data_IF_251900851602
#
_entry.id   IF_251900851602
#
_cell.length_a   1.000
_cell.length_b   1.000
_cell.length_c   1.000
_cell.angle_alpha   90.00
_cell.angle_beta   90.00
_cell.angle_gamma   90.00
#
_symmetry.space_group_name_H-M   'P 1'
#
loop_
_entity.id
_entity.type
_entity.pdbx_description
1 polymer ?
#
# COMPACT_ATOMS: atom_id res chain seq x y z
N UNK A 1 -1.99 -10.76 -11.86
CA UNK A 1 -1.79 -9.57 -12.67
C UNK A 1 -0.13 -9.78 -12.94
N UNK A 2 0.91 -9.00 -13.75
CA UNK A 2 1.92 -8.91 -13.34
C UNK A 2 3.02 -7.72 -12.43
N UNK A 3 1.59 -6.96 -12.23
CA UNK A 3 2.26 -5.34 -11.62
C UNK A 3 1.69 -5.47 -10.03
N UNK A 4 1.05 -6.31 -9.35
CA UNK A 4 0.71 -6.59 -8.09
C UNK A 4 0.78 -8.36 -7.53
N UNK A 5 1.78 -8.75 -8.13
CA UNK A 5 1.92 -10.20 -7.01
C UNK A 5 2.64 -10.12 -5.97
N UNK A 6 2.00 -9.23 -5.00
CA UNK A 6 2.20 -9.16 -3.69
C UNK A 6 2.16 -10.19 -2.55
N UNK A 7 3.01 -10.74 -2.38
CA UNK A 7 3.36 -10.70 -0.86
C UNK A 7 3.42 -9.61 -0.41
N UNK A 8 2.42 -8.81 0.68
CA UNK A 8 2.50 -7.70 1.40
C UNK A 8 2.59 -8.40 2.83
N UNK A 9 3.95 -8.63 3.25
CA UNK A 9 3.88 -8.91 4.64
C UNK A 9 5.68 -8.56 4.86
N UNK A 10 5.62 -7.80 5.46
CA UNK A 10 6.72 -6.97 6.06
C UNK A 10 6.97 -7.03 7.35
N UNK A 11 8.43 -7.46 8.02
CA UNK A 11 8.88 -7.62 9.33
C UNK A 11 9.63 -6.49 9.61
N UNK A 12 9.93 -6.48 11.09
CA UNK A 12 10.45 -5.73 11.56
C UNK A 12 11.69 -6.37 11.47
N UNK A 13 13.06 -5.95 12.58
CA UNK A 13 14.17 -6.25 12.86
C UNK A 13 13.95 -7.47 13.65
N UNK A 14 12.67 -7.80 14.28
CA UNK A 14 12.68 -9.06 15.27
C UNK A 14 12.31 -10.25 14.67
N UNK A 15 11.40 -9.75 13.42
CA UNK A 15 10.71 -10.80 13.04
C UNK A 15 9.19 -11.04 12.66
N UNK A 16 9.23 -9.72 13.43
CA UNK A 16 7.63 -9.33 13.66
C UNK A 16 6.95 -8.84 12.53
N UNK A 17 5.45 -9.30 12.16
CA UNK A 17 4.71 -8.64 10.73
C UNK A 17 4.30 -7.37 11.47
N UNK A 18 4.99 -6.24 10.92
CA UNK A 18 4.40 -4.88 10.94
C UNK A 18 3.47 -4.48 9.67
N UNK A 19 3.04 -4.87 8.86
CA UNK A 19 2.23 -4.87 7.85
C UNK A 19 1.93 -5.87 6.62
N UNK A 20 0.75 -6.25 7.09
CA UNK A 20 0.05 -7.11 6.19
C UNK A 20 -1.38 -6.42 5.18
N UNK A 21 -1.37 -7.32 3.99
CA UNK A 21 -2.44 -6.84 3.05
C UNK A 21 -3.93 -6.78 4.31
N UNK A 22 -4.73 -5.97 4.11
CA UNK A 22 -6.09 -6.00 4.86
C UNK A 22 -7.25 -6.41 4.05
N UNK A 23 -7.29 -6.97 2.68
CA UNK A 23 -8.39 -7.33 2.13
C UNK A 23 -8.21 -8.95 2.09
N UNK A 24 -6.96 -9.52 2.33
CA UNK A 24 -7.25 -11.01 2.67
C UNK A 24 -7.23 -11.52 4.34
N UNK A 25 -6.80 -10.06 5.57
CA UNK A 25 -7.40 -10.59 7.25
C UNK A 25 -8.19 -11.02 7.35
N UNK A 26 -8.13 -12.13 8.18
CA UNK A 26 -9.42 -12.09 9.46
C UNK A 26 -8.95 -11.33 10.78
N UNK A 27 -10.22 -10.75 11.53
CA UNK A 27 -9.66 -10.23 12.83
C UNK A 27 -10.82 -10.86 14.05
N UNK A 28 -10.12 -11.29 14.96
CA UNK A 28 -11.57 -10.82 16.04
C UNK A 28 -12.57 -10.14 15.98
N UNK A 29 -13.26 -10.61 16.83
CA UNK A 29 -14.47 -9.11 16.47
C UNK A 29 -14.29 -8.02 17.92
N UNK A 30 -13.99 -8.52 19.06
CA UNK A 30 -13.22 -7.54 19.99
C UNK A 30 -12.19 -6.66 19.36
N UNK A 31 -11.08 -7.41 18.87
CA UNK A 31 -10.15 -6.42 18.01
C UNK A 31 -11.03 -5.35 16.98
N UNK A 32 -11.87 -6.05 16.07
CA UNK A 32 -12.22 -4.54 15.33
C UNK A 32 -13.16 -3.91 16.14
N UNK A 33 -13.69 -3.99 17.25
CA UNK A 33 -14.80 -3.23 18.10
C UNK A 33 -13.67 -1.79 18.99
N UNK A 34 -12.47 -2.54 19.56
CA UNK A 34 -11.78 -1.67 19.87
C UNK A 34 -10.77 -0.49 19.09
N UNK A 35 -10.81 -1.36 17.82
CA UNK A 35 -9.76 -0.01 16.70
C UNK A 35 -11.06 -0.06 15.64
N UNK A 36 -12.18 1.08 15.74
CA UNK A 36 -12.71 1.45 14.47
C UNK A 36 -12.28 1.88 13.60
N UNK A 37 -12.35 2.71 12.53
CA UNK A 37 -12.38 3.06 11.05
C UNK A 37 -12.60 4.74 11.86
N UNK A 38 -11.92 5.51 11.22
CA UNK A 38 -12.05 7.09 11.28
C UNK A 38 -12.83 7.36 9.91
N UNK A 39 -14.07 8.01 10.02
CA UNK A 39 -14.53 8.10 9.11
C UNK A 39 -14.30 9.09 8.04
N UNK A 40 -13.03 10.33 8.63
CA UNK A 40 -12.46 11.45 7.92
C UNK A 40 -11.80 10.80 7.36
N UNK A 41 -11.23 9.99 7.05
CA UNK A 41 -10.24 9.45 6.21
C UNK A 41 -10.80 8.15 5.04
N UNK A 42 -10.15 8.15 3.94
CA UNK A 42 -10.22 7.08 2.77
C UNK A 42 -9.84 5.98 3.38
N UNK A 43 -10.49 4.78 2.69
CA UNK A 43 -9.94 2.89 2.79
C UNK A 43 -8.53 3.07 3.10
N UNK A 44 -7.56 3.45 2.23
CA UNK A 44 -6.54 3.23 1.92
C UNK A 44 -5.88 3.96 3.62
N UNK A 45 -5.87 5.13 3.70
CA UNK A 45 -5.51 5.71 5.01
C UNK A 45 -6.03 5.01 6.51
N UNK A 46 -7.44 5.10 6.47
CA UNK A 46 -7.84 4.07 7.36
C UNK A 46 -7.67 3.03 8.02
N UNK A 47 -6.95 2.16 6.92
CA UNK A 47 -6.47 0.67 7.20
C UNK A 47 -5.08 0.85 7.89
N UNK A 48 -4.46 1.87 7.35
CA UNK A 48 -3.13 1.50 7.95
C UNK A 48 -3.10 2.44 9.15
N UNK A 49 -4.04 3.69 9.21
CA UNK A 49 -4.33 3.79 10.46
C UNK A 49 -4.33 3.44 11.79
N UNK A 50 -5.54 1.80 11.78
CA UNK A 50 -6.03 1.15 12.17
C UNK A 50 -5.21 0.14 12.72
N UNK A 51 -4.34 -0.49 11.74
CA UNK A 51 -2.77 -1.28 11.89
C UNK A 51 -1.95 -0.97 12.70
N UNK A 52 -1.23 0.42 12.62
CA UNK A 52 -0.62 1.40 13.59
C UNK A 52 -1.09 1.32 15.09
N UNK A 53 -2.30 1.75 15.41
CA UNK A 53 -2.71 1.56 16.41
C UNK A 53 -2.74 0.27 16.89
N UNK A 54 -2.95 -0.99 16.37
CA UNK A 54 -2.83 -2.04 16.84
C UNK A 54 -1.90 -2.73 17.36
N UNK A 55 -0.93 -2.41 16.37
CA UNK A 55 0.27 -3.07 16.44
C UNK A 55 1.03 -1.78 17.68
N UNK A 56 0.64 -0.94 17.92
CA UNK A 56 1.56 -0.04 18.79
C UNK A 56 0.43 -0.58 20.39
N UNK A 57 -0.15 -1.17 20.39
CA UNK A 57 -1.09 -2.00 21.39
C UNK A 57 -0.50 -3.15 22.10
N UNK A 58 0.10 -3.74 20.67
CA UNK A 58 0.72 -4.76 21.15
C UNK A 58 0.35 -6.15 20.48
N UNK A 59 -0.75 -6.09 19.55
CA UNK A 59 -1.95 -6.89 18.96
C UNK A 59 -0.82 -7.79 18.04
N UNK A 60 -0.87 -8.73 17.85
CA UNK A 60 0.13 -9.64 17.65
C UNK A 60 -0.54 -10.04 16.04
N UNK A 61 0.20 -9.85 14.56
CA UNK A 61 -0.28 -10.21 13.38
C UNK A 61 0.72 -11.57 13.44
N UNK A 62 -0.54 -13.05 12.61
CA UNK A 62 0.27 -14.23 11.85
C UNK A 62 -0.18 -13.70 10.72
N UNK A 63 0.36 -14.89 9.56
CA UNK A 63 0.21 -14.93 8.47
C UNK A 63 -0.31 -16.56 8.50
N UNK A 64 -1.24 -17.05 7.67
CA UNK A 64 -1.82 -18.47 7.50
C UNK A 64 -0.89 -18.67 6.11
N UNK A 65 0.00 -19.37 5.84
CA UNK A 65 0.70 -19.32 4.36
C UNK A 65 -0.31 -20.34 3.22
N UNK A 66 -1.24 -20.67 4.09
CA UNK A 66 -2.05 -21.52 2.99
C UNK A 66 -3.39 -20.84 2.91
N UNK A 67 -3.74 -19.76 3.15
CA UNK A 67 -5.10 -19.05 3.27
C UNK A 67 -4.33 -17.69 1.79
N UNK A 68 -4.86 -18.26 0.96
CA UNK A 68 -4.01 -17.43 -0.92
C UNK A 68 -5.34 -16.92 -0.98
N UNK A 69 -5.61 -15.31 -0.93
CA UNK A 69 -6.77 -15.29 -1.95
C UNK A 69 -6.23 -14.41 -3.39
N UNK A 70 -7.00 -14.69 -4.51
CA UNK A 70 -6.84 -14.08 -5.90
C UNK A 70 -7.55 -13.14 -5.82
N UNK A 71 -7.04 -12.05 -5.90
CA UNK A 71 -7.37 -10.41 -6.20
C UNK A 71 -7.68 -10.57 -7.88
N UNK A 72 -8.86 -10.46 -8.41
CA UNK A 72 -9.23 -9.99 -9.74
C UNK A 72 -8.84 -8.42 -9.68
N UNK A 73 -7.91 -8.28 -10.20
CA UNK A 73 -7.94 -6.26 -10.54
C UNK A 73 -8.53 -6.28 -11.89
N UNK A 74 -9.55 -4.98 -12.24
CA UNK A 74 -9.99 -4.56 -13.05
C UNK A 74 -9.43 -3.77 -14.33
N UNK A 75 -8.24 -4.09 -14.32
CA UNK A 75 -7.07 -4.27 -15.41
C UNK A 75 -6.31 -2.56 -15.08
N UNK A 76 -6.18 -1.76 -15.91
CA UNK A 76 -4.99 -0.83 -15.67
C UNK A 76 -5.41 0.78 -15.09
N UNK A 77 -6.85 0.86 -15.22
CA UNK A 77 -7.74 2.02 -14.15
C UNK A 77 -8.14 1.67 -13.15
N UNK A 78 -7.96 0.26 -12.73
CA UNK A 78 -8.06 0.31 -11.35
C UNK A 78 -7.13 0.48 -10.90
N UNK A 79 -5.99 0.02 -11.61
CA UNK A 79 -4.18 -0.40 -10.84
C UNK A 79 -3.64 1.32 -10.54
N UNK A 80 -4.05 2.33 -11.38
CA UNK A 80 -4.21 3.44 -11.74
C UNK A 80 -4.50 4.01 -10.15
N UNK A 81 -5.69 3.86 -9.80
CA UNK A 81 -6.73 4.67 -8.93
C UNK A 81 -5.95 4.10 -7.64
N UNK A 82 -5.48 2.70 -7.69
CA UNK A 82 -5.39 1.80 -6.52
C UNK A 82 -3.30 2.62 -6.22
N UNK A 83 -2.62 3.14 -7.42
CA UNK A 83 -1.46 3.63 -6.99
C UNK A 83 -1.39 4.72 -6.58
N UNK A 84 -2.30 5.65 -7.17
CA UNK A 84 -2.64 7.17 -6.81
C UNK A 84 -3.34 7.20 -5.42
N UNK A 85 -4.14 5.94 -4.64
CA UNK A 85 -4.31 6.19 -3.36
C UNK A 85 -3.05 6.02 -2.33
N UNK A 86 -2.53 5.33 -3.19
CA UNK A 86 -1.16 4.14 -1.60
C UNK A 86 -0.22 5.50 -2.12
N UNK A 87 0.21 6.37 -3.06
CA UNK A 87 1.15 7.89 -3.12
C UNK A 87 0.34 8.67 -1.95
N UNK A 88 -0.81 8.89 -2.00
CA UNK A 88 -1.57 9.69 -1.33
C UNK A 88 -1.34 9.34 0.06
N UNK A 89 -1.94 8.03 0.54
CA UNK A 89 -1.57 7.47 1.47
C UNK A 89 -0.18 7.45 2.82
N UNK A 90 0.95 7.43 1.74
CA UNK A 90 2.43 7.49 1.69
C UNK A 90 2.11 8.84 2.93
N UNK A 91 2.37 9.99 1.64
CA UNK A 91 2.11 11.50 1.86
C UNK A 91 1.21 11.64 3.40
N UNK A 92 0.46 11.52 3.59
CA UNK A 92 0.01 11.73 4.22
C UNK A 92 0.06 11.25 5.98
N UNK A 93 0.53 9.89 5.45
CA UNK A 93 1.23 9.33 6.88
C UNK A 93 2.73 9.68 7.34
N UNK A 94 3.70 10.05 6.18
CA UNK A 94 4.34 11.25 6.50
C UNK A 94 4.63 12.48 7.10
N UNK A 95 3.41 12.96 6.80
CA UNK A 95 2.95 14.48 7.26
C UNK A 95 2.46 14.75 8.66
N UNK A 96 1.79 13.82 9.04
CA UNK A 96 1.28 13.00 10.50
C UNK A 96 2.69 12.92 11.52
N UNK A 97 3.57 12.70 11.18
CA UNK A 97 4.44 12.28 11.49
C UNK A 97 5.78 13.86 12.04
N UNK A 98 4.59 14.69 11.53
CA UNK A 98 5.34 16.16 11.98
C UNK A 98 7.13 16.24 11.39
N UNK A 99 7.11 15.83 10.19
CA UNK A 99 8.53 16.35 9.20
C UNK A 99 7.99 17.06 8.35
N UNK A 100 8.77 18.31 8.21
CA UNK A 100 8.82 19.06 6.92
C UNK A 100 9.27 18.90 6.02
N UNK A 101 8.41 18.07 4.93
CA UNK A 101 8.80 17.80 3.58
C UNK A 101 7.88 18.51 2.60
N UNK A 102 8.80 18.95 1.59
CA UNK A 102 7.97 19.88 0.17
C UNK A 102 6.83 18.04 -0.07
N UNK A 103 5.79 19.23 -1.30
CA UNK A 103 4.99 18.34 -1.64
C UNK A 103 5.99 17.50 -2.64
N UNK A 104 7.41 17.74 -3.42
CA UNK A 104 7.54 17.36 -4.53
C UNK A 104 8.99 16.27 -3.72
N UNK A 105 9.17 16.38 -2.85
CA UNK A 105 9.83 15.54 -2.15
C UNK A 105 8.80 14.54 -1.52
N UNK A 106 7.57 14.57 -0.72
CA UNK A 106 6.92 13.75 -0.73
C UNK A 106 6.86 12.26 -1.71
N UNK A 107 6.47 13.29 -2.82
CA UNK A 107 6.38 12.15 -3.98
C UNK A 107 7.10 11.64 -4.43
N UNK A 108 8.67 12.10 -4.28
CA UNK A 108 9.87 11.36 -4.58
C UNK A 108 9.91 10.10 -3.70
N UNK A 109 10.00 10.25 -2.51
CA UNK A 109 9.75 9.37 -1.66
C UNK A 109 8.68 7.97 -1.64
N UNK A 110 7.30 8.92 -2.29
CA UNK A 110 6.54 7.43 -2.60
C UNK A 110 7.23 6.50 -3.53
N UNK A 111 7.56 7.33 -4.41
CA UNK A 111 7.95 6.64 -5.89
C UNK A 111 9.14 5.61 -5.33
N UNK A 112 9.74 6.42 -4.75
CA UNK A 112 11.47 5.20 -4.42
C UNK A 112 11.00 4.14 -3.60
N UNK A 113 10.04 4.51 -2.39
CA UNK A 113 9.77 3.52 -1.14
C UNK A 113 9.17 2.47 -2.01
N UNK A 114 7.99 2.70 -2.40
CA UNK A 114 7.20 1.96 -3.49
C UNK A 114 7.98 1.09 -4.54
N UNK A 115 9.19 1.90 -5.43
CA UNK A 115 10.21 0.89 -6.03
C UNK A 115 10.74 -0.27 -5.35
N UNK A 116 11.02 0.20 -4.60
CA UNK A 116 12.59 -0.60 -3.51
C UNK A 116 11.34 -1.90 -2.89
N UNK A 117 10.59 -1.64 -2.39
CA UNK A 117 9.38 -2.38 -1.83
C UNK A 117 9.13 -3.71 -2.84
N UNK A 118 8.49 -3.42 -4.56
CA UNK A 118 8.28 -4.06 -5.25
C UNK A 118 9.53 -5.27 -5.97
N UNK A 119 10.28 -4.06 -6.24
CA UNK A 119 12.07 -5.11 -6.32
C UNK A 119 12.55 -6.19 -5.52
N UNK A 120 12.06 -5.70 -4.07
CA UNK A 120 12.11 -6.77 -2.95
C UNK A 120 11.36 -7.89 -2.99
N UNK A 121 9.86 -7.47 -3.21
CA UNK A 121 9.07 -8.55 -3.43
C UNK A 121 9.43 -9.07 -4.80
N UNK A 122 9.84 -8.72 -5.84
CA UNK A 122 10.56 -9.44 -7.09
C UNK A 122 11.64 -10.35 -6.87
N UNK A 123 12.67 -9.80 -5.99
CA UNK A 123 13.90 -10.50 -5.60
C UNK A 123 13.52 -11.83 -5.02
N UNK A 124 12.03 -11.69 -3.71
CA UNK A 124 12.01 -12.53 -2.37
C UNK A 124 11.15 -13.84 -3.46
N UNK A 125 10.69 -13.39 -4.32
CA UNK A 125 9.94 -15.16 -5.12
C UNK A 125 10.59 -15.12 -6.38
N UNK A 126 11.74 -14.54 -6.53
CA UNK A 126 12.79 -15.16 -7.67
C UNK A 126 11.90 -15.57 -8.82
N UNK A 127 12.77 -16.70 -9.49
CA UNK A 127 12.14 -17.19 -11.08
C UNK A 127 10.58 -17.36 -11.01
N UNK A 128 9.46 -17.41 -9.71
CA UNK A 128 8.53 -17.92 -10.11
C UNK A 128 7.58 -16.34 -10.30
N UNK A 129 8.44 -15.13 -9.85
CA UNK A 129 7.46 -13.80 -10.20
C UNK A 129 7.09 -13.88 -11.22
N UNK A 130 7.99 -13.69 -12.32
CA UNK A 130 8.01 -13.47 -13.89
C UNK A 130 8.69 -13.85 -14.56
N UNK A 131 8.02 -14.72 -15.87
CA UNK A 131 8.75 -15.27 -16.90
C UNK A 131 9.86 -14.55 -17.32
N UNK A 132 10.96 -15.41 -17.65
CA UNK A 132 12.22 -14.36 -18.28
C UNK A 132 11.28 -13.30 -19.36
N UNK A 133 10.78 -13.71 -19.97
CA UNK A 133 10.06 -12.51 -20.93
C UNK A 133 9.66 -11.58 -20.62
N UNK A 134 8.95 -11.82 -19.61
CA UNK A 134 8.15 -10.51 -18.95
C UNK A 134 8.68 -9.89 -18.06
N UNK A 135 10.03 -9.56 -18.05
CA UNK A 135 10.57 -8.84 -17.48
C UNK A 135 10.38 -7.19 -18.21
N UNK A 136 10.84 -7.60 -19.14
CA UNK A 136 10.92 -6.15 -20.11
C UNK A 136 9.69 -5.17 -19.85
N UNK A 137 8.45 -5.90 -19.99
CA UNK A 137 7.02 -5.48 -20.23
C UNK A 137 7.02 -5.57 -18.64
N UNK A 138 7.51 -5.83 -17.53
CA UNK A 138 6.85 -5.52 -15.62
C UNK A 138 7.87 -4.33 -15.73
N UNK A 139 9.29 -4.03 -16.22
CA UNK A 139 9.99 -2.89 -15.66
C UNK A 139 8.73 -1.52 -16.79
N UNK A 140 8.56 -1.96 -17.93
CA UNK A 140 7.93 -0.77 -18.44
C UNK A 140 6.98 -0.44 -17.74
N UNK A 141 5.63 -1.00 -17.14
CA UNK A 141 4.52 -1.51 -16.48
C UNK A 141 4.56 -0.68 -14.85
N UNK A 142 6.06 -1.20 -14.47
CA UNK A 142 6.62 -0.74 -13.32
C UNK A 142 7.11 0.86 -12.86
N UNK A 143 7.23 1.87 -14.34
CA UNK A 143 7.43 3.36 -14.66
C UNK A 143 6.28 3.97 -14.62
N UNK A 144 5.35 3.01 -15.51
CA UNK A 144 3.80 3.74 -16.21
C UNK A 144 3.07 3.84 -14.26
N UNK A 145 3.23 3.03 -13.69
CA UNK A 145 2.20 2.86 -12.65
C UNK A 145 2.69 4.04 -11.22
N UNK A 146 3.75 4.50 -11.46
CA UNK A 146 4.24 5.32 -10.98
C UNK A 146 4.14 6.68 -11.11
N UNK A 147 3.46 6.74 -12.37
CA UNK A 147 2.54 8.33 -12.72
C UNK A 147 1.57 8.40 -11.95
N UNK A 148 0.66 7.65 -11.22
CA UNK A 148 -0.32 7.98 -10.54
C UNK A 148 -0.05 7.70 -9.03
N UNK A 149 0.76 6.92 -8.68
CA UNK A 149 1.69 7.21 -7.59
C UNK A 149 2.23 8.11 -7.44
N UNK A 150 2.73 9.08 -7.80
CA UNK A 150 3.57 10.24 -7.69
C UNK A 150 2.41 11.32 -7.80
N UNK A 151 1.48 11.63 -8.29
CA UNK A 151 0.73 12.28 -8.13
C UNK A 151 -0.60 12.33 -7.19
N UNK A 152 -1.12 11.22 -6.46
CA UNK A 152 -1.52 10.99 -5.72
C UNK A 152 -0.90 11.62 -4.58
N UNK A 153 0.59 11.75 -4.05
CA UNK A 153 1.28 11.85 -3.23
C UNK A 153 1.22 13.71 -3.37
N UNK A 154 1.93 14.05 -4.55
CA UNK A 154 1.53 15.67 -4.50
C UNK A 154 0.31 16.34 -4.20
N UNK A 155 -0.74 15.45 -4.06
CA UNK A 155 -2.34 16.02 -3.54
C UNK A 155 -2.25 16.06 -2.26
N UNK A 156 -1.78 15.49 -1.31
CA UNK A 156 -1.68 14.81 -0.12
C UNK A 156 -2.01 16.40 1.38
N UNK A 157 -1.29 18.00 0.23
CA UNK A 157 -2.12 18.33 0.67
C UNK A 157 -2.75 19.34 0.28
N UNK A 158 -3.87 18.57 0.01
CA UNK A 158 -5.84 18.68 -0.26
C UNK A 158 -6.41 17.33 -0.46
N UNK A 159 -6.39 17.65 1.45
CA UNK A 159 -7.42 16.13 1.19
C UNK A 159 -8.58 16.16 0.61
N UNK A 160 -9.26 17.22 0.77
CA UNK A 160 -10.72 17.47 0.34
C UNK A 160 -11.07 17.56 -1.17
N UNK A 161 -10.05 18.32 -2.09
CA UNK A 161 -9.91 17.87 -3.26
C UNK A 161 -9.57 16.21 -3.57
N UNK A 162 -8.49 15.68 -3.05
CA UNK A 162 -8.07 14.86 -3.45
C UNK A 162 -9.48 13.60 -3.19
N UNK A 163 -10.20 13.72 -2.42
CA UNK A 163 -11.37 13.01 -1.50
C UNK A 163 -12.51 13.01 -2.69
N UNK A 164 -12.77 13.98 -3.30
CA UNK A 164 -13.26 14.62 -4.45
C UNK A 164 -13.42 13.97 -5.82
N UNK A 165 -11.94 14.04 -5.73
CA UNK A 165 -11.39 13.38 -7.23
C UNK A 165 -11.41 11.82 -6.84
N UNK A 166 -12.06 11.36 -5.98
CA UNK A 166 -11.64 9.85 -5.51
C UNK A 166 -13.54 8.93 -6.04
N UNK A 167 -13.36 8.37 -7.03
CA UNK A 167 -14.79 7.67 -6.84
C UNK A 167 -14.39 6.39 -6.29
N UNK A 168 -14.94 6.33 -5.16
CA UNK A 168 -14.74 4.75 -4.30
C UNK A 168 -16.21 4.33 -4.30
N UNK A 169 -16.29 3.53 -6.00
CA UNK A 169 -17.40 2.43 -6.18
C UNK A 169 -17.78 1.76 -5.20
#
# INVERSE_FOLDING_TARGET
>A
SLLDRGFIERRNRLGQIIHASNNGALYRRSVLERYRFEADHGPFVSSHLRQHAMLRDGVAMELAPQAVSIHAYEGLGFIWDVRRNKGYQFARMLLRRKRRFSRLGLAVRAVATSFKENRQTAQAVGNEFCRWTDWPLFWAMMLLVRIPEFTGALAAGDPAAFKASTHYR
#
